data_IF_366685396745
#
_entry.id   IF_366685396745
#
_cell.length_a   1.000
_cell.length_b   1.000
_cell.length_c   1.000
_cell.angle_alpha   90.00
_cell.angle_beta   90.00
_cell.angle_gamma   90.00
#
_symmetry.space_group_name_H-M   'P 1'
#
loop_
_entity.id
_entity.type
_entity.pdbx_description
1 polymer ?
#
# COMPACT_ATOMS: atom_id res chain seq x y z
N UNK A 1 -15.27 -2.52 2.26
CA UNK A 1 -13.77 -1.90 2.18
C UNK A 1 -12.86 -2.75 2.03
N UNK A 2 -11.76 -1.78 1.28
CA UNK A 2 -10.01 -2.13 1.55
C UNK A 2 -9.42 -1.37 1.81
N UNK A 3 -8.17 -1.09 2.28
CA UNK A 3 -7.16 -0.41 2.28
C UNK A 3 -5.53 -0.32 1.33
N UNK A 4 -5.87 -1.35 1.02
CA UNK A 4 -4.44 -1.50 0.00
C UNK A 4 -4.74 -0.99 -1.43
N UNK A 5 -3.81 -0.47 -2.49
CA UNK A 5 -3.68 0.03 -3.84
C UNK A 5 -2.59 -0.87 -4.16
N UNK A 6 -2.93 -1.24 -6.05
CA UNK A 6 -2.36 -1.24 -6.79
C UNK A 6 -0.68 -0.51 -6.86
N UNK A 7 0.60 -1.13 -7.07
CA UNK A 7 1.68 -0.48 -6.80
C UNK A 7 2.25 -1.35 -6.46
N UNK A 8 3.89 -0.84 -6.45
CA UNK A 8 4.92 -1.46 -6.14
C UNK A 8 5.65 -1.59 -4.56
N UNK A 9 6.42 -3.11 -4.90
CA UNK A 9 7.60 -3.16 -3.55
C UNK A 9 8.49 -3.16 -3.72
N UNK A 10 9.40 -2.60 -2.89
CA UNK A 10 10.55 -2.94 -2.22
C UNK A 10 11.41 -4.44 -2.83
N UNK A 11 11.75 -5.13 -3.24
CA UNK A 11 12.69 -6.33 -3.15
C UNK A 11 13.89 -6.64 -1.65
N UNK A 12 14.02 -7.49 -1.33
CA UNK A 12 14.29 -8.00 -0.14
C UNK A 12 16.09 -7.98 -0.56
N UNK A 13 16.30 -7.78 -1.73
CA UNK A 13 17.56 -7.63 -2.55
C UNK A 13 16.93 -5.75 -2.73
N UNK A 14 17.66 -4.62 -2.11
CA UNK A 14 16.49 -3.57 -2.76
C UNK A 14 17.19 -2.86 -3.78
N UNK A 15 18.39 -2.71 -4.35
CA UNK A 15 18.84 -2.12 -5.49
C UNK A 15 20.02 -3.09 -6.33
N UNK A 16 20.34 -2.22 -6.81
CA UNK A 16 21.44 -2.70 -7.96
C UNK A 16 22.35 -1.68 -8.57
N UNK A 17 23.62 -1.79 -8.91
CA UNK A 17 24.29 -0.69 -9.19
C UNK A 17 24.05 -1.02 -10.88
N UNK A 18 24.15 0.17 -11.70
CA UNK A 18 23.74 -0.01 -13.11
C UNK A 18 24.58 1.33 -13.79
N UNK A 19 25.29 1.18 -14.45
CA UNK A 19 26.09 2.80 -15.42
C UNK A 19 26.37 3.68 -14.21
N UNK A 20 26.60 3.30 -12.66
CA UNK A 20 27.27 4.39 -11.57
C UNK A 20 25.71 5.30 -11.75
N UNK A 21 24.69 4.63 -11.86
CA UNK A 21 23.16 4.61 -10.63
C UNK A 21 22.97 3.65 -10.01
N UNK A 22 22.53 3.98 -8.73
CA UNK A 22 22.09 2.97 -8.16
C UNK A 22 20.48 3.03 -7.93
N UNK A 23 19.46 1.79 -8.56
CA UNK A 23 18.56 1.83 -9.02
C UNK A 23 17.80 0.80 -7.94
N UNK A 24 16.63 1.20 -7.70
CA UNK A 24 16.02 0.39 -6.69
C UNK A 24 15.32 -1.30 -7.50
N UNK A 25 15.44 -1.93 -7.23
CA UNK A 25 14.46 -3.28 -7.43
C UNK A 25 13.06 -3.56 -6.80
N UNK A 26 12.32 -3.95 -7.75
CA UNK A 26 10.71 -3.57 -7.64
C UNK A 26 9.93 -4.46 -8.07
N UNK A 27 8.92 -4.46 -7.48
CA UNK A 27 8.05 -6.22 -7.43
C UNK A 27 6.42 -5.67 -7.56
N UNK A 28 6.02 -5.82 -8.82
CA UNK A 28 4.39 -5.25 -9.02
C UNK A 28 3.19 -6.12 -7.48
N UNK A 29 2.55 -5.10 -7.24
CA UNK A 29 1.37 -5.53 -5.81
C UNK A 29 0.15 -5.30 -7.30
N UNK A 30 -0.93 -6.33 -6.75
CA UNK A 30 -2.00 -5.99 -7.76
C UNK A 30 -1.63 -5.62 -8.96
N UNK A 31 -3.03 -5.26 -9.46
CA UNK A 31 -3.38 -5.03 -10.76
C UNK A 31 -2.66 -3.59 -11.43
N UNK A 32 -1.55 -3.13 -10.82
CA UNK A 32 -1.08 -1.97 -11.44
C UNK A 32 -0.94 -1.54 -12.99
N UNK A 33 -1.51 0.31 -12.89
CA UNK A 33 -1.01 0.80 -14.36
C UNK A 33 0.35 1.31 -14.27
N UNK A 34 1.15 0.18 -15.19
CA UNK A 34 2.66 0.91 -15.17
C UNK A 34 3.50 2.09 -15.71
N UNK A 35 2.48 2.42 -16.66
CA UNK A 35 2.89 3.85 -17.42
C UNK A 35 2.53 4.89 -16.31
N UNK A 36 1.59 4.75 -15.65
CA UNK A 36 1.20 5.78 -14.65
C UNK A 36 2.19 6.20 -13.76
N UNK A 37 3.47 5.68 -13.47
CA UNK A 37 4.41 5.47 -12.04
C UNK A 37 5.68 5.52 -13.41
N UNK A 38 5.98 6.45 -14.64
CA UNK A 38 6.94 7.10 -14.91
C UNK A 38 6.68 8.51 -14.53
N UNK A 39 8.00 8.79 -14.45
CA UNK A 39 8.50 10.50 -14.80
C UNK A 39 7.72 11.34 -13.38
N UNK A 40 7.51 10.48 -12.18
CA UNK A 40 6.75 11.40 -11.13
C UNK A 40 7.88 11.13 -9.82
N UNK A 41 7.67 12.28 -9.26
CA UNK A 41 9.01 11.64 -7.81
C UNK A 41 8.03 10.98 -7.21
N UNK A 42 9.00 9.97 -6.78
CA UNK A 42 8.17 8.94 -5.60
C UNK A 42 9.01 8.80 -4.56
N UNK A 43 8.14 9.20 -3.01
CA UNK A 43 8.75 8.80 -1.98
C UNK A 43 8.35 7.28 -1.60
N UNK A 44 8.74 6.93 -0.37
CA UNK A 44 8.94 5.54 0.05
C UNK A 44 7.88 5.35 2.04
N UNK A 45 7.08 4.58 1.58
CA UNK A 45 6.44 4.22 3.47
C UNK A 45 6.30 2.84 3.14
N UNK A 46 6.15 2.57 4.45
CA UNK A 46 5.77 0.85 5.22
C UNK A 46 6.28 1.03 6.56
N UNK A 47 7.03 -0.30 6.82
CA UNK A 47 7.57 -1.24 7.60
C UNK A 47 8.85 -1.46 8.25
N UNK A 48 9.43 -1.26 8.60
CA UNK A 48 10.77 -1.72 8.63
C UNK A 48 10.77 -2.76 9.60
N UNK A 49 11.28 -3.96 10.25
CA UNK A 49 11.84 -4.68 10.93
C UNK A 49 13.24 -4.12 11.59
N UNK A 50 13.59 -4.23 12.56
CA UNK A 50 14.65 -3.71 13.37
C UNK A 50 15.20 -4.58 14.42
N UNK A 51 16.41 -5.14 14.74
CA UNK A 51 16.78 -5.53 16.36
C UNK A 51 16.07 -4.85 17.29
N UNK A 52 15.85 -4.56 18.57
CA UNK A 52 15.63 -4.25 19.48
C UNK A 52 16.80 -4.46 21.03
N UNK A 53 16.89 -3.68 21.75
CA UNK A 53 17.94 -3.72 22.83
C UNK A 53 18.05 -5.28 23.33
N UNK A 54 16.75 -5.95 23.09
CA UNK A 54 16.79 -7.60 23.42
C UNK A 54 16.99 -8.62 22.56
N UNK A 55 17.37 -7.95 20.96
CA UNK A 55 17.74 -8.98 19.88
C UNK A 55 16.56 -9.55 19.40
N UNK A 56 15.22 -8.52 19.78
CA UNK A 56 14.07 -9.05 19.18
C UNK A 56 13.45 -8.16 18.46
N UNK A 57 12.87 -8.78 17.27
CA UNK A 57 12.29 -8.19 16.33
C UNK A 57 10.98 -7.05 16.43
N UNK A 58 11.62 -6.10 16.35
CA UNK A 58 10.40 -4.51 16.45
C UNK A 58 10.03 -4.09 15.30
N UNK A 59 8.72 -3.41 14.96
CA UNK A 59 8.58 -3.35 13.66
C UNK A 59 8.11 -2.02 13.70
N UNK A 60 8.71 -0.65 13.44
CA UNK A 60 8.70 0.24 12.88
C UNK A 60 8.38 0.87 11.84
N UNK A 61 6.91 2.06 11.71
CA UNK A 61 6.55 2.43 10.62
C UNK A 61 7.30 3.57 10.14
N UNK A 62 7.44 3.46 8.91
CA UNK A 62 8.67 4.84 8.14
C UNK A 62 8.02 5.40 7.00
N UNK A 63 8.28 6.71 6.83
CA UNK A 63 7.36 7.09 6.02
C UNK A 63 8.40 8.58 5.48
N UNK A 64 8.97 8.23 4.70
CA UNK A 64 9.88 9.57 3.35
C UNK A 64 9.39 10.21 2.69
N UNK A 65 8.95 11.57 3.51
CA UNK A 65 7.54 12.18 2.99
C UNK A 65 8.35 13.07 1.58
N UNK A 66 10.09 12.66 1.09
CA UNK A 66 10.46 13.73 0.23
C UNK A 66 10.86 13.00 -1.39
N UNK A 67 10.67 13.42 -2.39
CA UNK A 67 11.10 12.90 -3.43
C UNK A 67 12.57 12.40 -2.95
N UNK A 68 11.98 11.43 -3.50
CA UNK A 68 13.66 9.99 -3.05
C UNK A 68 13.66 9.14 -4.37
N UNK A 69 12.67 8.77 -5.22
CA UNK A 69 13.17 7.85 -6.71
C UNK A 69 12.20 8.43 -8.01
N UNK A 70 12.46 8.48 -8.93
CA UNK A 70 12.01 8.53 -9.89
C UNK A 70 12.37 7.43 -11.36
N UNK A 71 11.84 6.73 -12.04
CA UNK A 71 11.26 5.75 -12.74
C UNK A 71 11.66 6.87 -13.97
N UNK A 72 12.46 6.93 -14.73
CA UNK A 72 12.65 8.04 -16.00
C UNK A 72 12.36 7.19 -17.60
N UNK A 73 11.56 7.74 -17.92
CA UNK A 73 10.53 7.50 -19.47
C UNK A 73 12.08 7.75 -20.31
N UNK A 74 12.07 6.48 -21.30
CA UNK A 74 13.20 6.34 -22.35
C UNK A 74 12.75 7.34 -23.66
N UNK A 75 13.52 8.63 -23.96
CA UNK A 75 13.13 8.98 -25.06
C UNK A 75 12.82 8.37 -26.44
N UNK A 76 12.09 8.59 -27.41
CA UNK A 76 11.40 8.14 -28.46
C UNK A 76 12.65 7.62 -29.15
N UNK A 77 13.55 8.24 -29.66
CA UNK A 77 14.95 8.03 -30.07
C UNK A 77 15.52 6.46 -29.53
N UNK A 78 15.47 6.44 -28.19
CA UNK A 78 15.68 4.95 -27.57
C UNK A 78 14.72 3.94 -27.43
N UNK A 79 13.32 4.02 -27.30
CA UNK A 79 12.60 2.82 -27.47
C UNK A 79 11.29 3.64 -28.66
N UNK A 80 11.45 2.78 -29.98
CA UNK A 80 10.41 3.13 -31.24
C UNK A 80 9.32 2.59 -30.63
N UNK A 81 8.61 3.66 -31.00
CA UNK A 81 6.75 2.71 -30.85
C UNK A 81 6.50 3.18 -29.47
N UNK A 82 7.09 3.95 -28.69
CA UNK A 82 6.63 3.79 -27.12
C UNK A 82 5.06 4.43 -27.62
N UNK A 83 4.71 4.91 -27.94
CA UNK A 83 3.29 5.82 -28.33
C UNK A 83 2.03 4.59 -28.78
N UNK A 84 2.93 3.59 -29.71
CA UNK A 84 2.16 2.28 -30.29
C UNK A 84 1.66 0.96 -29.27
N UNK A 85 1.60 1.37 -28.19
CA UNK A 85 2.11 0.41 -26.55
C UNK A 85 2.49 -0.23 -26.38
N UNK A 86 3.40 0.71 -25.28
CA UNK A 86 4.56 0.25 -25.17
C UNK A 86 4.59 -0.97 -23.81
N UNK A 87 5.21 -2.31 -23.94
CA UNK A 87 5.37 -3.42 -22.97
C UNK A 87 6.31 -2.87 -22.06
N UNK A 88 5.92 -2.64 -20.81
CA UNK A 88 7.17 -2.52 -20.04
C UNK A 88 7.47 -3.97 -18.84
N UNK A 89 9.27 -4.21 -18.44
CA UNK A 89 9.39 -5.24 -18.07
C UNK A 89 9.74 -4.51 -17.02
N UNK A 90 8.69 -5.30 -15.29
CA UNK A 90 9.02 -4.28 -13.88
C UNK A 90 10.66 -4.65 -13.60
N UNK A 91 10.90 -5.74 -14.10
CA UNK A 91 12.33 -6.40 -13.75
C UNK A 91 13.78 -5.87 -14.20
N UNK A 92 13.37 -4.82 -15.63
CA UNK A 92 14.47 -4.29 -15.95
C UNK A 92 14.64 -2.99 -16.39
N UNK A 93 13.30 -2.74 -16.76
CA UNK A 93 12.52 -1.54 -17.31
C UNK A 93 12.57 0.01 -15.85
N UNK A 94 11.58 -1.11 -15.00
CA UNK A 94 10.98 -0.22 -14.10
C UNK A 94 11.80 -0.15 -12.91
N UNK A 95 13.23 0.28 -12.89
CA UNK A 95 14.08 0.04 -11.50
C UNK A 95 14.01 1.90 -11.38
N UNK A 96 13.50 2.12 -10.39
CA UNK A 96 13.73 3.56 -10.09
C UNK A 96 14.78 4.12 -9.33
N UNK A 97 15.66 5.55 -9.71
CA UNK A 97 16.70 6.19 -9.58
C UNK A 97 16.82 6.01 -8.18
N UNK A 98 17.87 5.52 -7.60
CA UNK A 98 17.75 6.04 -6.03
C UNK A 98 18.67 6.97 -5.94
N UNK A 99 20.08 7.08 -6.14
CA UNK A 99 21.72 7.62 -6.32
C UNK A 99 22.69 7.31 -7.35
N UNK A 100 23.35 8.67 -7.35
CA UNK A 100 24.96 8.35 -8.12
C UNK A 100 25.62 7.63 -7.19
N UNK A 101 26.04 6.61 -8.03
CA UNK A 101 26.90 5.76 -7.64
C UNK A 101 28.42 4.63 -8.16
N UNK A 102 29.17 6.00 -7.97
CA UNK A 102 30.15 5.80 -8.75
C UNK A 102 31.32 4.81 -8.12
N UNK A 103 31.15 4.46 -6.48
CA UNK A 103 31.96 3.68 -5.99
C UNK A 103 31.82 2.21 -5.79
N UNK A 104 30.60 1.95 -6.62
CA UNK A 104 29.65 0.32 -6.62
C UNK A 104 29.64 -0.30 -5.62
N UNK A 105 28.91 0.16 -4.42
CA UNK A 105 28.74 -0.26 -3.49
C UNK A 105 27.21 0.45 -2.38
N UNK A 106 26.06 0.01 -2.74
CA UNK A 106 25.12 -0.05 -2.07
C UNK A 106 24.81 0.67 -1.43
N UNK A 107 23.76 2.23 -1.31
CA UNK A 107 23.99 3.11 -0.64
C UNK A 107 22.46 2.82 0.50
N UNK A 108 21.43 2.22 -0.44
CA UNK A 108 19.98 2.17 0.13
C UNK A 108 19.85 1.60 1.34
N UNK A 109 20.22 0.59 2.15
CA UNK A 109 20.25 0.67 3.62
C UNK A 109 21.10 1.28 4.55
N UNK A 110 22.42 1.75 4.27
CA UNK A 110 22.80 3.26 5.08
C UNK A 110 22.08 3.84 4.81
N UNK A 111 21.18 4.90 3.71
CA UNK A 111 20.57 5.66 3.96
C UNK A 111 19.17 6.02 5.23
N UNK A 112 18.64 3.94 4.90
CA UNK A 112 17.63 4.22 5.22
C UNK A 112 17.79 3.80 7.19
N UNK A 113 19.26 3.60 7.52
CA UNK A 113 19.37 3.43 8.73
C UNK A 113 19.34 4.89 9.41
N UNK A 114 20.45 5.40 8.39
CA UNK A 114 20.39 6.96 9.07
C UNK A 114 18.95 7.84 9.16
N UNK A 115 18.01 7.98 7.68
CA UNK A 115 16.92 8.13 8.52
C UNK A 115 16.23 7.59 9.61
N UNK A 116 16.28 6.61 9.96
CA UNK A 116 15.84 5.80 10.79
C UNK A 116 16.63 6.41 12.57
N UNK A 117 17.88 6.18 12.27
CA UNK A 117 18.58 6.51 13.25
C UNK A 117 19.02 5.30 14.13
N UNK A 118 19.40 4.04 13.29
CA UNK A 118 19.96 2.77 13.77
C UNK A 118 20.42 2.83 13.18
N UNK A 119 21.41 1.63 13.45
CA UNK A 119 22.49 0.61 12.74
C UNK A 119 21.85 -0.26 11.38
N UNK A 120 22.80 -0.35 10.14
CA UNK A 120 22.30 -0.78 9.14
C UNK A 120 22.16 -2.09 9.36
N UNK A 121 23.34 -2.41 10.31
CA UNK A 121 22.97 -4.04 10.93
C UNK A 121 21.79 -4.73 11.83
N UNK A 122 20.96 -3.53 12.63
CA UNK A 122 20.38 -3.94 13.12
C UNK A 122 18.65 -4.22 12.22
N UNK A 123 18.86 -3.87 10.71
CA UNK A 123 17.68 -3.85 9.83
C UNK A 123 17.75 -5.20 9.57
N UNK A 124 16.81 -5.82 10.14
CA UNK A 124 16.30 -7.26 10.09
C UNK A 124 15.71 -7.55 8.49
N UNK A 125 15.08 -6.60 8.02
CA UNK A 125 13.96 -6.75 6.84
C UNK A 125 13.19 -5.64 6.59
N UNK A 126 12.10 -5.03 5.48
CA UNK A 126 11.58 -4.28 5.48
C UNK A 126 9.99 -4.85 3.93
N UNK A 127 9.02 -3.92 4.78
CA UNK A 127 7.92 -4.18 3.90
C UNK A 127 7.73 -2.59 3.26
N UNK A 128 8.52 -2.15 2.04
CA UNK A 128 8.58 -0.59 1.82
C UNK A 128 7.72 -0.59 0.45
N UNK A 129 7.18 0.42 -0.18
CA UNK A 129 6.42 0.55 -1.06
C UNK A 129 6.76 1.96 -1.90
N UNK A 130 6.96 2.48 -2.62
CA UNK A 130 7.28 3.75 -3.71
C UNK A 130 5.92 4.30 -3.93
N UNK A 131 5.41 5.45 -3.35
CA UNK A 131 4.32 6.25 -3.81
C UNK A 131 4.29 7.74 -4.22
N UNK A 132 3.65 8.05 -4.96
CA UNK A 132 4.10 9.76 -5.88
C UNK A 132 4.14 10.67 -4.42
N UNK A 133 4.55 11.73 -4.65
CA UNK A 133 4.58 12.67 -3.84
C UNK A 133 3.68 13.46 -4.35
N UNK A 134 2.44 13.78 -4.07
CA UNK A 134 1.54 14.22 -4.66
C UNK A 134 0.11 14.19 -3.57
N UNK A 135 -0.31 15.65 -3.39
CA UNK A 135 -1.40 15.71 -2.19
C UNK A 135 -2.75 15.74 -2.90
N UNK A 136 -2.89 15.32 -3.96
CA UNK A 136 -4.25 15.73 -4.95
C UNK A 136 -4.70 17.25 -4.83
N UNK A 137 -5.54 17.37 -6.28
CA UNK A 137 -5.62 18.64 -6.27
C UNK A 137 -7.26 18.50 -6.65
N UNK A 138 -7.71 19.69 -6.74
CA UNK A 138 -9.09 19.83 -7.57
C UNK A 138 -9.26 20.03 -9.21
N UNK A 139 -10.02 19.80 -10.32
CA UNK A 139 -9.53 19.59 -11.45
C UNK A 139 -10.75 19.97 -12.16
N UNK A 140 -10.84 20.98 -13.27
CA UNK A 140 -12.34 21.18 -13.98
C UNK A 140 -11.71 22.85 -13.82
N UNK A 141 -12.65 23.00 -15.29
CA UNK A 141 -13.30 24.34 -14.98
C UNK A 141 -14.12 25.13 -13.95
N UNK A 142 -14.50 24.68 -12.83
CA UNK A 142 -15.19 24.66 -11.59
C UNK A 142 -14.83 23.90 -10.63
N UNK A 143 -13.48 23.54 -10.88
CA UNK A 143 -13.18 22.43 -10.03
C UNK A 143 -13.63 21.33 -9.35
N UNK A 144 -14.40 20.68 -10.29
CA UNK A 144 -15.65 19.55 -10.02
C UNK A 144 -15.27 18.20 -10.29
N UNK A 145 -14.06 18.32 -10.40
CA UNK A 145 -13.12 16.67 -10.32
C UNK A 145 -12.07 16.78 -9.15
N UNK A 146 -11.70 15.45 -8.56
CA UNK A 146 -10.73 15.34 -7.56
C UNK A 146 -9.66 14.96 -7.98
N UNK A 147 -8.62 14.87 -8.49
CA UNK A 147 -7.29 14.19 -8.66
C UNK A 147 -6.90 13.65 -7.41
N UNK A 148 -6.55 12.43 -7.00
CA UNK A 148 -6.02 12.13 -5.68
C UNK A 148 -5.67 10.38 -6.06
N UNK A 149 -4.01 10.13 -6.10
CA UNK A 149 -4.17 8.33 -5.75
C UNK A 149 -5.28 7.79 -4.57
N UNK A 150 -5.12 6.62 -5.15
CA UNK A 150 -6.14 5.78 -4.11
C UNK A 150 -7.08 5.99 -3.84
N UNK A 151 -7.68 6.28 -4.75
CA UNK A 151 -9.46 6.89 -4.42
C UNK A 151 -9.92 5.43 -4.34
N UNK A 152 -9.35 3.99 -5.20
CA UNK A 152 -10.31 2.82 -4.80
C UNK A 152 -8.78 2.16 -3.58
N UNK A 153 -9.70 1.89 -2.61
CA UNK A 153 -10.36 2.56 -1.92
C UNK A 153 -10.96 2.63 -1.02
N UNK A 154 -9.75 3.82 -0.82
CA UNK A 154 -9.17 5.10 -0.01
C UNK A 154 -11.19 5.85 0.08
N UNK A 155 -11.73 6.29 -0.55
CA UNK A 155 -12.79 6.64 -0.74
C UNK A 155 -14.14 5.97 -0.22
N UNK A 156 -14.06 4.40 -0.74
CA UNK A 156 -15.18 3.98 0.23
C UNK A 156 -14.99 3.90 1.61
N UNK A 157 -14.07 3.36 2.27
CA UNK A 157 -13.44 3.19 3.13
C UNK A 157 -13.43 4.49 4.58
N UNK A 158 -13.49 5.61 3.95
CA UNK A 158 -13.56 6.62 4.91
C UNK A 158 -15.20 7.33 5.07
N UNK A 159 -16.03 7.04 3.60
CA UNK A 159 -17.41 6.87 3.93
C UNK A 159 -17.71 5.98 4.59
N UNK A 160 -17.57 4.97 4.48
CA UNK A 160 -17.75 3.80 5.65
C UNK A 160 -17.23 4.01 6.72
N UNK A 161 -16.58 4.09 7.39
CA UNK A 161 -16.10 4.86 8.75
C UNK A 161 -16.78 6.16 9.39
N UNK A 162 -16.60 7.39 8.35
CA UNK A 162 -17.73 7.98 8.66
C UNK A 162 -19.00 7.88 8.65
N UNK A 163 -19.72 6.95 8.19
CA UNK A 163 -20.92 6.28 8.01
C UNK A 163 -21.11 5.64 10.10
N UNK A 164 -20.20 4.94 10.38
CA UNK A 164 -20.10 4.53 11.37
C UNK A 164 -20.00 5.82 12.80
N UNK A 165 -19.49 6.71 12.32
CA UNK A 165 -19.62 7.20 13.35
C UNK A 165 -20.50 8.12 13.74
N UNK A 166 -20.86 8.56 12.31
CA UNK A 166 -22.51 9.59 12.45
C UNK A 166 -23.38 8.89 12.72
N UNK A 167 -23.68 7.33 12.47
CA UNK A 167 -25.02 6.56 13.06
C UNK A 167 -24.98 6.96 14.43
N UNK A 168 -26.30 6.71 14.85
CA UNK A 168 -26.89 6.72 16.27
C UNK A 168 -27.13 4.90 16.62
N UNK A 169 -25.91 4.83 17.76
CA UNK A 169 -26.13 3.60 18.33
C UNK A 169 -27.44 2.52 18.55
N UNK A 170 -27.79 1.82 18.03
CA UNK A 170 -28.93 0.95 18.14
C UNK A 170 -28.74 -0.13 19.47
N UNK A 171 -29.39 -0.15 20.30
CA UNK A 171 -29.28 -0.91 21.79
C UNK A 171 -29.23 -2.32 21.36
N UNK A 172 -30.14 -2.81 19.99
CA UNK A 172 -30.16 -3.98 19.56
C UNK A 172 -29.41 -4.49 18.49
N UNK A 173 -28.34 -3.55 18.23
CA UNK A 173 -27.50 -3.73 16.85
C UNK A 173 -25.88 -3.76 16.88
N UNK A 174 -24.85 -4.48 17.08
CA UNK A 174 -23.61 -4.08 16.65
C UNK A 174 -23.48 -3.99 14.88
N UNK A 175 -22.84 -2.75 15.10
CA UNK A 175 -22.08 -2.03 14.08
C UNK A 175 -20.82 -2.15 13.66
N UNK A 176 -20.66 -2.86 12.87
CA UNK A 176 -19.03 -3.26 12.46
C UNK A 176 -18.56 -2.47 11.07
N UNK A 177 -17.41 -1.89 11.21
CA UNK A 177 -17.11 -1.19 10.27
C UNK A 177 -15.66 -2.44 9.54
N UNK A 178 -15.36 -2.34 8.56
CA UNK A 178 -14.07 -3.38 8.22
C UNK A 178 -13.49 -2.88 7.06
N UNK A 179 -12.08 -2.19 6.88
CA UNK A 179 -10.95 -2.09 5.87
C UNK A 179 -10.38 -3.41 5.92
N UNK A 180 -10.24 -3.84 4.55
CA UNK A 180 -9.61 -5.25 4.66
C UNK A 180 -8.04 -4.94 4.00
N UNK A 181 -7.18 -5.54 3.94
CA UNK A 181 -5.94 -5.45 3.42
C UNK A 181 -6.16 -6.98 2.28
N UNK A 182 -4.71 -6.67 1.41
CA UNK A 182 -4.59 -7.30 0.43
C UNK A 182 -5.86 -7.69 -0.79
N UNK A 183 -6.75 -6.68 -0.71
CA UNK A 183 -7.73 -7.28 -1.76
C UNK A 183 -6.98 -7.16 -3.07
N UNK A 184 -6.54 -6.22 -3.79
CA UNK A 184 -5.94 -5.63 -4.71
C UNK A 184 -4.61 -7.31 -5.79
N UNK A 185 -4.65 -8.01 -4.23
CA UNK A 185 -4.23 -9.47 -4.66
C UNK A 185 -4.83 -10.52 -4.51
N UNK A 186 -6.25 -10.76 -4.13
CA UNK A 186 -7.31 -11.47 -4.78
C UNK A 186 -8.18 -11.99 -2.77
N UNK A 187 -7.51 -11.17 -1.99
CA UNK A 187 -7.97 -11.63 -0.27
C UNK A 187 -7.90 -12.76 0.26
N UNK A 188 -6.97 -13.63 -0.37
CA UNK A 188 -6.73 -14.91 -0.38
C UNK A 188 -5.56 -15.04 1.36
N UNK A 189 -4.90 -13.73 1.58
CA UNK A 189 -4.07 -13.57 2.84
C UNK A 189 -4.43 -13.45 4.20
N UNK A 190 -3.96 -13.67 5.38
CA UNK A 190 -4.60 -13.69 6.54
C UNK A 190 -4.90 -12.14 7.08
N UNK A 191 -4.58 -11.55 5.86
CA UNK A 191 -5.28 -9.76 6.26
C UNK A 191 -6.15 -9.70 5.57
N UNK A 192 -6.33 -10.58 4.48
CA UNK A 192 -7.95 -10.68 3.48
C UNK A 192 -9.21 -10.75 3.63
N UNK A 193 -10.02 -10.33 2.90
CA UNK A 193 -11.67 -10.79 3.46
C UNK A 193 -12.05 -12.22 3.64
N UNK A 194 -11.08 -12.67 2.76
CA UNK A 194 -11.34 -14.42 3.08
C UNK A 194 -10.74 -15.13 4.19
N UNK A 195 -10.07 -14.36 4.77
CA UNK A 195 -9.43 -14.99 6.19
C UNK A 195 -10.53 -14.67 7.04
N UNK A 196 -10.01 -15.65 8.30
CA UNK A 196 -11.31 -16.00 9.51
C UNK A 196 -11.54 -15.24 10.81
N UNK A 197 -10.45 -14.05 10.28
CA UNK A 197 -10.10 -12.84 11.62
C UNK A 197 -11.42 -12.62 12.14
N UNK A 198 -12.24 -12.19 10.82
CA UNK A 198 -13.69 -10.94 11.39
C UNK A 198 -14.66 -12.31 12.49
N UNK A 199 -14.27 -13.33 11.92
CA UNK A 199 -15.16 -14.45 12.54
C UNK A 199 -14.42 -14.82 14.01
N UNK A 200 -13.19 -14.42 13.85
CA UNK A 200 -12.55 -14.97 15.38
C UNK A 200 -13.04 -14.13 16.30
N UNK A 201 -13.04 -12.71 15.96
CA UNK A 201 -13.25 -11.10 16.40
C UNK A 201 -14.60 -11.20 17.32
N UNK A 202 -15.22 -11.84 16.31
CA UNK A 202 -16.94 -11.85 16.35
C UNK A 202 -17.16 -13.08 17.62
N UNK A 203 -16.45 -13.67 17.47
CA UNK A 203 -16.38 -15.25 18.49
C UNK A 203 -16.00 -14.64 20.05
N UNK A 204 -14.87 -14.24 19.85
CA UNK A 204 -14.39 -13.41 20.87
C UNK A 204 -15.44 -12.19 22.04
N UNK A 205 -15.78 -11.59 20.82
CA UNK A 205 -16.89 -10.70 21.39
C UNK A 205 -18.17 -11.23 22.04
N UNK A 206 -18.82 -12.26 21.68
CA UNK A 206 -19.87 -13.38 21.75
C UNK A 206 -19.50 -13.44 23.18
N UNK A 207 -18.21 -14.64 23.58
CA UNK A 207 -17.85 -15.40 24.92
C UNK A 207 -17.28 -13.89 26.03
N UNK A 208 -16.74 -13.16 25.49
CA UNK A 208 -16.80 -11.31 26.50
C UNK A 208 -18.50 -11.30 27.03
N UNK A 209 -19.56 -11.18 26.23
CA UNK A 209 -20.55 -10.59 26.19
C UNK A 209 -21.08 -11.96 26.98
N UNK A 210 -21.04 -13.59 27.15
CA UNK A 210 -21.96 -14.03 27.75
C UNK A 210 -22.31 -15.03 27.12
N UNK A 211 -22.50 -14.73 25.66
CA UNK A 211 -23.57 -14.92 24.52
C UNK A 211 -22.75 -16.74 23.60
N UNK A 212 -23.56 -17.50 24.12
CA UNK A 212 -23.13 -19.02 23.24
C UNK A 212 -22.95 -18.78 21.37
N UNK A 213 -23.23 -20.13 20.99
CA UNK A 213 -22.87 -20.55 19.91
C UNK A 213 -24.29 -19.86 19.18
N UNK A 214 -25.44 -20.54 19.95
CA UNK A 214 -26.54 -20.45 19.19
C UNK A 214 -26.98 -18.81 19.26
N UNK A 215 -26.30 -17.96 20.37
CA UNK A 215 -27.34 -16.81 19.98
C UNK A 215 -26.23 -16.03 18.91
N UNK A 216 -25.14 -16.38 18.92
CA UNK A 216 -24.05 -16.09 17.53
C UNK A 216 -24.53 -16.19 16.34
N UNK A 217 -25.22 -17.64 16.05
CA UNK A 217 -25.63 -17.94 14.78
C UNK A 217 -27.31 -17.29 14.49
N UNK A 218 -28.08 -16.66 15.65
CA UNK A 218 -29.23 -16.10 15.71
C UNK A 218 -28.64 -14.70 15.18
N UNK A 219 -27.76 -13.87 15.82
CA UNK A 219 -27.27 -12.78 15.42
C UNK A 219 -26.34 -12.72 13.82
N UNK A 220 -25.51 -13.87 13.38
CA UNK A 220 -25.30 -13.70 11.68
C UNK A 220 -26.54 -14.02 10.92
N UNK A 221 -27.57 -14.83 11.56
CA UNK A 221 -28.57 -14.96 10.12
C UNK A 221 -29.53 -13.90 10.16
N UNK A 222 -29.30 -12.73 11.51
CA UNK A 222 -30.12 -11.38 10.70
C UNK A 222 -28.95 -10.56 10.61
N UNK A 223 -27.95 -10.19 10.36
CA UNK A 223 -27.25 -9.83 9.85
C UNK A 223 -26.76 -9.20 8.58
N UNK A 224 -26.75 -7.81 8.52
CA UNK A 224 -26.87 -7.09 7.22
C UNK A 224 -25.23 -6.98 6.62
N UNK A 225 -24.43 -7.90 5.49
CA UNK A 225 -23.08 -6.95 4.95
C UNK A 225 -23.66 -6.13 3.74
N UNK A 226 -22.42 -4.96 3.52
CA UNK A 226 -22.73 -3.85 2.99
C UNK A 226 -21.34 -4.20 2.09
N UNK A 227 -20.99 -4.73 1.10
CA UNK A 227 -19.45 -4.65 0.30
C UNK A 227 -19.27 -3.09 -0.39
N UNK A 228 -18.83 -2.30 0.17
CA UNK A 228 -18.11 -1.14 -0.95
C UNK A 228 -16.55 -1.15 -1.49
N UNK A 229 -16.89 -0.63 -2.34
CA UNK A 229 -15.60 -0.64 -3.57
C UNK A 229 -15.76 0.38 -4.46
N UNK A 230 -14.56 0.94 -4.65
CA UNK A 230 -15.00 2.09 -5.96
C UNK A 230 -15.62 1.69 -7.55
N UNK A 231 -16.38 2.53 -7.85
CA UNK A 231 -17.13 2.15 -8.94
C UNK A 231 -16.55 2.94 -9.85
N UNK A 232 -16.29 2.37 -11.35
CA UNK A 232 -15.66 2.49 -12.72
C UNK A 232 -16.33 4.69 -12.80
N UNK A 233 -15.71 5.84 -13.34
CA UNK A 233 -16.32 6.32 -13.67
C UNK A 233 -16.24 6.21 -15.46
N UNK A 234 -16.90 7.46 -16.10
CA UNK A 234 -17.23 6.81 -17.66
C UNK A 234 -15.79 7.80 -18.48
N UNK A 235 -15.31 7.33 -18.98
CA UNK A 235 -13.95 7.45 -19.56
C UNK A 235 -13.64 6.83 -21.15
#
# INVERSE_FOLDING_TARGET
>A
AHQDAPGFRIKSVPSRIDQGIERMTLEGYGGLIVHGWLDRPLALAGRVFVKDENGEAKAVNVNIKKPLLIIPSAAIHVVKGVNDGAKFNIQTELLPFFAQNSEGKPKFLSYLADFMGVNKEDILCFELAPYEVFDGCFVGANEEFVSVARLDDAAMSHDMMAGLIECEADANASQIAVAFDHEECGSNSNRGARCNTIMQIIDRICEKLGYGAEDKYRALSKTVVFSADQAHATH
#
